data_IF_176841128460
#
_entry.id   IF_176841128460
#
_cell.length_a   1.000
_cell.length_b   1.000
_cell.length_c   1.000
_cell.angle_alpha   90.00
_cell.angle_beta   90.00
_cell.angle_gamma   90.00
#
_symmetry.space_group_name_H-M   'P 1'
#
loop_
_entity.id
_entity.type
_entity.pdbx_description
1 polymer ?
#
# COMPACT_ATOMS: atom_id res chain seq x y z
N UNK A 1 -6.54 8.94 -41.21
CA UNK A 1 -7.78 7.69 -40.66
C UNK A 1 -7.23 6.27 -40.62
N UNK A 2 -6.95 5.66 -39.14
CA UNK A 2 -7.36 4.79 -39.01
C UNK A 2 -6.13 4.29 -37.37
N UNK A 3 -6.96 4.76 -36.44
CA UNK A 3 -6.47 3.76 -35.16
C UNK A 3 -5.99 2.79 -34.83
N UNK A 4 -4.54 2.52 -34.33
CA UNK A 4 -4.06 1.62 -34.19
C UNK A 4 -4.88 1.32 -32.57
N UNK A 5 -5.82 -0.39 -32.37
CA UNK A 5 -6.15 -0.70 -31.52
C UNK A 5 -5.12 -1.00 -30.48
N UNK A 6 -4.86 -0.46 -29.17
CA UNK A 6 -4.17 -1.19 -28.26
C UNK A 6 -5.30 -2.04 -27.47
N UNK A 7 -4.63 -3.54 -28.10
CA UNK A 7 -5.58 -4.86 -26.48
C UNK A 7 -5.18 -3.99 -25.80
N UNK A 8 -6.02 -3.76 -24.66
CA UNK A 8 -5.89 -4.03 -22.66
C UNK A 8 -6.55 -5.24 -22.53
N UNK A 9 -5.27 -6.40 -21.98
CA UNK A 9 -5.50 -7.01 -21.72
C UNK A 9 -5.82 -6.78 -20.25
N UNK A 10 -7.00 -6.93 -20.25
CA UNK A 10 -7.65 -6.51 -18.61
C UNK A 10 -7.76 -8.23 -17.85
N UNK A 11 -6.52 -8.80 -17.23
CA UNK A 11 -6.72 -9.78 -16.79
C UNK A 11 -7.55 -10.00 -15.33
N UNK A 12 -9.23 -10.04 -15.45
CA UNK A 12 -9.74 -10.51 -14.52
C UNK A 12 -9.73 -11.92 -14.44
N UNK A 13 -8.62 -12.28 -13.21
CA UNK A 13 -8.61 -13.91 -12.44
C UNK A 13 -9.85 -13.61 -12.25
N UNK A 14 -11.25 -13.59 -12.28
CA UNK A 14 -12.50 -14.55 -11.36
C UNK A 14 -11.73 -15.59 -11.23
N UNK A 15 -11.15 -16.38 -10.33
CA UNK A 15 -11.19 -17.81 -9.40
C UNK A 15 -12.11 -17.55 -8.47
N UNK A 16 -13.61 -17.81 -8.31
CA UNK A 16 -14.69 -18.52 -7.28
C UNK A 16 -13.76 -19.41 -6.34
N UNK A 17 -13.88 -19.14 -5.13
CA UNK A 17 -13.90 -20.19 -4.32
C UNK A 17 -14.30 -19.38 -2.94
N UNK A 18 -15.68 -20.05 -2.72
CA UNK A 18 -16.62 -20.21 -1.56
C UNK A 18 -15.73 -20.95 -0.37
N UNK A 19 -14.42 -20.23 0.51
CA UNK A 19 -14.15 -19.99 1.68
C UNK A 19 -15.15 -19.03 2.97
N UNK A 20 -16.00 -19.45 3.10
CA UNK A 20 -16.21 -18.61 4.01
C UNK A 20 -15.32 -18.43 4.99
N UNK A 21 -14.64 -17.19 5.47
CA UNK A 21 -13.31 -16.67 6.15
C UNK A 21 -13.41 -15.74 6.80
N UNK A 22 -13.49 -15.41 8.02
CA UNK A 22 -13.60 -14.36 8.66
C UNK A 22 -11.87 -13.66 8.83
N UNK A 23 -11.32 -14.08 7.82
CA UNK A 23 -10.06 -13.52 7.64
C UNK A 23 -10.23 -12.17 7.26
N UNK A 24 -9.57 -11.34 7.88
CA UNK A 24 -9.41 -9.87 8.01
C UNK A 24 -9.27 -9.49 6.51
N UNK A 25 -10.12 -8.79 6.01
CA UNK A 25 -10.10 -8.03 4.55
C UNK A 25 -9.07 -7.26 4.64
N UNK A 26 -8.25 -8.04 3.26
CA UNK A 26 -6.85 -7.47 2.41
C UNK A 26 -7.13 -6.36 1.33
N UNK A 27 -6.64 -5.85 1.07
CA UNK A 27 -6.77 -5.14 -0.05
C UNK A 27 -5.11 -4.82 -0.90
N UNK A 28 -5.72 -5.27 -1.95
CA UNK A 28 -4.00 -5.39 -3.10
C UNK A 28 -4.48 -4.49 -4.15
N UNK A 29 -3.75 -3.08 -4.57
CA UNK A 29 -3.98 -2.67 -5.76
C UNK A 29 -2.42 -2.67 -6.26
N UNK A 30 -2.52 -2.88 -7.89
CA UNK A 30 -1.25 -3.18 -8.34
C UNK A 30 -1.88 -2.44 -9.86
N UNK A 31 -0.77 -1.11 -9.80
CA UNK A 31 -1.02 -0.40 -10.86
C UNK A 31 0.58 -0.33 -12.09
N UNK A 32 1.01 -0.62 -13.06
CA UNK A 32 1.68 -0.87 -14.09
C UNK A 32 1.54 -0.48 -15.50
N UNK A 33 2.25 0.72 -15.63
CA UNK A 33 2.47 1.22 -16.72
C UNK A 33 4.04 1.09 -17.09
N UNK A 34 4.14 1.62 -18.86
CA UNK A 34 5.08 1.05 -19.26
C UNK A 34 6.41 1.88 -18.24
N UNK A 35 7.46 1.42 -18.01
CA UNK A 35 8.49 1.73 -16.97
C UNK A 35 7.98 2.14 -15.46
N UNK A 36 6.57 2.10 -14.86
CA UNK A 36 6.42 2.41 -13.55
C UNK A 36 5.69 1.28 -12.93
N UNK A 37 6.09 0.73 -11.84
CA UNK A 37 5.17 -0.35 -10.82
C UNK A 37 5.19 0.28 -9.75
N UNK A 38 3.44 0.09 -9.02
CA UNK A 38 3.52 0.52 -7.77
C UNK A 38 2.47 -0.59 -7.48
N UNK A 39 2.98 -0.93 -6.20
CA UNK A 39 2.11 -2.50 -5.07
C UNK A 39 1.53 -1.48 -4.12
N UNK A 40 0.34 -1.48 -3.68
CA UNK A 40 -0.01 -1.39 -2.21
C UNK A 40 -0.87 -2.36 -2.00
N UNK A 41 -0.48 -2.74 -0.64
CA UNK A 41 -1.56 -3.77 0.00
C UNK A 41 -1.60 -3.55 1.87
N UNK A 42 -2.35 -3.32 1.79
CA UNK A 42 -2.86 -3.24 3.82
C UNK A 42 -3.77 -4.44 3.90
N UNK A 43 -3.90 -4.38 5.60
CA UNK A 43 -5.03 -4.87 6.50
C UNK A 43 -5.21 -4.31 7.51
N UNK A 44 -6.60 -4.29 7.73
CA UNK A 44 -7.07 -3.64 9.00
C UNK A 44 -7.51 -2.31 9.03
N UNK A 45 -7.60 -1.25 10.25
CA UNK A 45 -7.47 0.41 9.66
C UNK A 45 -6.15 0.82 9.75
N UNK A 46 -6.18 1.46 8.82
CA UNK A 46 -4.74 2.08 8.82
C UNK A 46 -5.22 3.74 9.04
N UNK A 47 -4.94 4.56 10.04
CA UNK A 47 -5.26 5.93 9.96
C UNK A 47 -3.83 6.68 9.90
N UNK A 48 -4.14 7.75 8.81
CA UNK A 48 -2.80 8.47 8.04
C UNK A 48 -2.72 9.93 9.48
N UNK A 49 -1.84 10.36 9.24
CA UNK A 49 -1.56 11.67 9.84
C UNK A 49 -2.58 12.93 8.91
N UNK A 50 -2.69 14.23 9.74
CA UNK A 50 -3.58 14.92 9.19
C UNK A 50 -2.98 15.96 8.01
N UNK A 51 -1.97 16.27 7.89
CA UNK A 51 -1.35 16.55 6.88
C UNK A 51 -0.22 15.54 5.80
N UNK A 52 -0.85 14.55 5.79
CA UNK A 52 -0.78 13.05 4.93
C UNK A 52 0.48 12.57 4.97
N UNK A 53 1.70 12.85 5.88
CA UNK A 53 3.03 12.60 5.67
C UNK A 53 3.29 11.65 6.51
N UNK A 54 2.57 10.80 7.33
CA UNK A 54 2.65 10.01 8.23
C UNK A 54 1.66 8.67 8.37
N UNK A 55 1.53 8.11 9.28
CA UNK A 55 0.63 6.87 9.93
C UNK A 55 0.59 7.51 11.76
N UNK A 56 -0.70 7.65 11.60
CA UNK A 56 -1.09 7.73 13.24
C UNK A 56 -1.53 6.93 13.91
N UNK A 57 -2.14 5.36 13.22
CA UNK A 57 -2.62 4.10 14.14
C UNK A 57 -2.53 3.05 12.67
N UNK A 58 -2.42 1.97 13.15
CA UNK A 58 -2.05 0.42 12.78
C UNK A 58 -3.32 -0.05 13.31
N UNK A 59 -4.44 -0.64 12.95
CA UNK A 59 -4.84 -1.55 14.05
C UNK A 59 -3.81 -2.82 13.94
N UNK A 60 -4.24 -3.77 15.55
CA UNK A 60 -3.35 -4.60 15.38
C UNK A 60 -3.99 -5.91 14.56
N UNK A 61 -2.32 -6.65 14.33
CA UNK A 61 -2.23 -7.48 13.64
C UNK A 61 -2.46 -6.49 11.92
N UNK A 62 -2.93 -5.40 11.81
CA UNK A 62 -2.83 -4.73 10.19
C UNK A 62 -1.56 -4.40 9.79
N UNK A 63 -1.43 -3.88 8.76
CA UNK A 63 -0.33 -3.51 8.05
C UNK A 63 -0.49 -2.61 6.82
N UNK A 64 0.18 -2.34 6.55
CA UNK A 64 0.78 -1.03 5.16
C UNK A 64 1.89 -1.56 4.69
N UNK A 65 1.69 -2.05 3.14
CA UNK A 65 2.64 -2.52 2.14
C UNK A 65 2.80 -1.49 0.79
N UNK A 66 4.13 -0.86 0.90
CA UNK A 66 4.00 -0.24 0.05
C UNK A 66 5.53 -0.49 -0.96
N UNK A 67 5.22 -0.72 -2.24
CA UNK A 67 6.14 -1.01 -3.49
C UNK A 67 6.22 -0.29 -4.66
N UNK A 68 6.97 0.88 -4.91
CA UNK A 68 7.38 1.59 -6.07
C UNK A 68 8.47 1.75 -6.65
N UNK A 69 8.79 1.12 -8.01
CA UNK A 69 9.96 0.60 -8.62
C UNK A 69 10.84 0.22 -8.03
N UNK A 70 10.49 -1.03 -6.75
CA UNK A 70 11.59 -1.61 -5.87
C UNK A 70 11.99 -1.00 -5.14
N UNK A 71 11.91 0.12 -4.44
CA UNK A 71 11.77 0.53 -2.96
C UNK A 71 10.48 0.47 -2.21
N UNK A 72 10.41 -0.42 -1.47
CA UNK A 72 9.84 -1.22 -0.27
C UNK A 72 9.72 0.13 1.16
N UNK A 73 8.43 -0.21 1.73
CA UNK A 73 7.80 0.31 2.75
C UNK A 73 6.90 -0.84 3.22
N UNK A 74 7.17 -0.94 4.35
CA UNK A 74 6.46 -1.99 5.41
C UNK A 74 5.99 -1.16 6.72
N UNK A 75 4.76 -0.98 7.01
CA UNK A 75 4.38 -0.46 8.03
C UNK A 75 3.45 -0.78 8.97
N UNK A 76 3.46 -1.02 9.93
CA UNK A 76 2.58 -2.31 10.97
C UNK A 76 2.71 -1.96 12.40
N UNK A 77 1.35 -2.34 13.35
CA UNK A 77 1.62 -2.16 14.60
C UNK A 77 2.37 -3.16 15.41
N UNK A 78 3.26 -2.49 15.98
CA UNK A 78 4.42 -3.25 17.20
C UNK A 78 3.26 -3.57 18.08
N UNK A 79 3.56 -5.13 19.23
CA UNK A 79 3.02 -5.52 20.75
C UNK A 79 2.68 -4.25 21.35
N UNK A 80 3.52 -3.09 21.46
CA UNK A 80 3.26 -1.95 22.00
C UNK A 80 2.23 -1.04 21.38
N UNK A 81 1.37 -1.18 20.78
CA UNK A 81 0.60 -0.32 19.74
C UNK A 81 1.42 0.85 19.07
N UNK A 82 2.69 0.68 18.62
CA UNK A 82 3.32 1.81 17.89
C UNK A 82 3.53 1.88 16.55
N UNK A 83 3.61 2.08 15.87
CA UNK A 83 3.90 2.44 14.36
C UNK A 83 5.40 2.07 14.10
N UNK A 84 5.44 0.68 13.28
CA UNK A 84 7.03 0.55 13.10
C UNK A 84 7.08 0.17 11.64
N UNK A 85 8.36 0.73 11.09
CA UNK A 85 8.71 0.51 9.79
C UNK A 85 9.61 -0.26 9.13
N UNK A 86 9.56 -1.18 8.41
CA UNK A 86 10.59 -1.77 7.21
C UNK A 86 10.62 -1.13 6.10
N UNK A 87 12.30 -1.14 5.82
CA UNK A 87 12.45 -0.40 4.20
C UNK A 87 13.17 -1.00 3.80
N UNK A 88 12.75 -1.81 2.08
CA UNK A 88 13.31 -2.63 1.30
C UNK A 88 14.05 -4.08 2.47
N UNK A 89 13.22 -4.43 3.11
CA UNK A 89 12.86 -6.06 4.29
C UNK A 89 14.20 -5.75 4.94
N UNK A 90 14.53 -4.55 5.86
CA UNK A 90 15.37 -4.06 6.86
C UNK A 90 14.83 -4.42 8.11
N UNK A 91 15.70 -4.76 9.07
CA UNK A 91 14.46 -4.29 10.20
C UNK A 91 13.51 -3.49 10.70
N UNK A 92 12.52 -3.52 11.65
CA UNK A 92 11.58 -2.54 12.06
C UNK A 92 12.22 -1.80 12.91
N UNK A 93 12.18 -0.01 12.38
CA UNK A 93 12.22 0.88 13.14
C UNK A 93 10.93 1.21 13.84
N UNK A 94 11.08 2.35 14.86
CA UNK A 94 10.18 3.36 15.39
C UNK A 94 10.90 4.81 14.96
N UNK A 95 12.65 5.11 14.53
CA UNK A 95 12.79 6.21 14.83
C UNK A 95 13.49 6.49 13.09
N UNK A 96 12.95 7.68 12.40
CA UNK A 96 12.94 7.90 10.94
C UNK A 96 13.99 8.57 10.62
N UNK A 97 14.73 8.33 9.48
CA UNK A 97 15.83 9.18 9.16
C UNK A 97 15.04 10.39 8.10
N UNK A 98 15.70 11.46 7.83
CA UNK A 98 14.68 12.56 6.72
C UNK A 98 14.36 11.85 5.42
N UNK A 99 15.34 11.17 4.70
CA UNK A 99 14.98 10.33 3.46
C UNK A 99 13.81 9.47 3.83
N UNK A 100 13.83 8.70 4.86
CA UNK A 100 12.63 7.30 5.57
C UNK A 100 11.18 8.00 5.58
N UNK A 101 11.26 9.49 6.28
CA UNK A 101 10.26 10.59 6.86
C UNK A 101 9.53 10.98 5.08
N UNK A 102 10.73 11.31 4.16
CA UNK A 102 10.16 11.72 2.90
C UNK A 102 9.47 10.49 1.98
N UNK A 103 10.33 9.61 2.17
CA UNK A 103 9.55 8.64 1.30
C UNK A 103 8.34 7.67 2.43
N UNK A 104 8.36 7.61 3.27
CA UNK A 104 6.92 7.47 3.89
C UNK A 104 5.76 8.53 3.31
N UNK A 105 5.68 9.92 3.69
CA UNK A 105 5.24 10.61 3.26
C UNK A 105 4.48 10.48 1.74
N UNK A 106 5.70 10.20 0.77
CA UNK A 106 5.07 9.86 -0.53
C UNK A 106 4.87 8.93 -0.72
N UNK A 107 4.41 7.44 0.02
CA UNK A 107 3.83 5.88 -0.23
C UNK A 107 2.47 6.78 0.59
N UNK A 108 2.53 7.25 1.89
CA UNK A 108 0.88 7.70 2.13
C UNK A 108 0.06 8.47 1.20
N UNK A 109 0.55 9.62 0.70
CA UNK A 109 -0.12 10.57 -0.46
C UNK A 109 -0.53 9.54 -1.87
N UNK A 110 0.14 8.74 -2.02
CA UNK A 110 -0.07 7.68 -3.33
C UNK A 110 -1.24 6.38 -2.97
N UNK A 111 -0.69 6.13 -1.61
CA UNK A 111 -2.08 5.23 -1.12
C UNK A 111 -3.65 6.10 -1.07
N UNK A 112 -3.43 7.57 -0.40
CA UNK A 112 -4.60 7.76 -0.50
C UNK A 112 -5.10 8.63 -1.91
N UNK A 113 -4.26 8.16 -2.38
CA UNK A 113 -5.21 8.83 -4.02
C UNK A 113 -5.29 7.80 -4.39
N UNK A 114 -4.65 6.91 -4.52
CA UNK A 114 -5.15 5.60 -5.30
C UNK A 114 -6.94 4.82 -4.56
N UNK A 115 -7.05 5.16 -2.91
CA UNK A 115 -8.20 4.94 -2.14
C UNK A 115 -9.10 6.15 -2.65
N UNK A 116 -8.70 6.84 -3.09
CA UNK A 116 -9.90 8.02 -3.52
C UNK A 116 -10.56 7.56 -5.33
N UNK A 117 -9.54 7.06 -6.19
CA UNK A 117 -9.62 6.68 -7.35
C UNK A 117 -10.99 5.19 -7.31
N UNK A 118 -10.37 4.60 -6.59
CA UNK A 118 -11.24 3.53 -6.27
C UNK A 118 -13.08 3.70 -6.07
N UNK A 119 -13.03 5.00 -4.94
CA UNK A 119 -14.60 4.88 -4.41
C UNK A 119 -14.74 5.84 -5.70
N UNK A 120 -14.39 6.06 -6.78
CA UNK A 120 -15.02 7.55 -8.14
C UNK A 120 -16.31 5.83 -8.64
#
# INVERSE_FOLDING_TARGET
MNKQIRILIIAIGAMASMAGCNRGRSTRIVSATDGHRQEIKYSGSVVFTPDSTGIAHISRKGFLFFDEDGKKLRAESSDKNQVVYSFDGDGFVNQLSAEQKEFLAHAVKAVIRERARLRR
#
